data_IF_402346354996
#
_entry.id   IF_402346354996
#
_cell.length_a   1.000
_cell.length_b   1.000
_cell.length_c   1.000
_cell.angle_alpha   90.00
_cell.angle_beta   90.00
_cell.angle_gamma   90.00
#
_symmetry.space_group_name_H-M   'P 1'
#
loop_
_entity.id
_entity.type
_entity.pdbx_description
1 polymer ?
#
# COMPACT_ATOMS: atom_id res chain seq x y z
N UNK A 1 9.32 -13.76 8.74
CA UNK A 1 8.68 -12.70 7.85
C UNK A 1 8.22 -13.07 6.92
N UNK A 2 6.80 -13.51 6.77
CA UNK A 2 6.13 -14.19 5.51
C UNK A 2 6.02 -12.95 4.52
N UNK A 3 7.09 -12.79 3.69
CA UNK A 3 7.26 -11.50 2.74
C UNK A 3 5.80 -11.78 1.86
N UNK A 4 5.34 -12.83 1.73
CA UNK A 4 4.34 -12.70 0.67
C UNK A 4 2.92 -12.41 1.18
N UNK A 5 2.40 -12.67 2.19
CA UNK A 5 1.44 -12.48 2.67
C UNK A 5 1.70 -10.64 2.38
N UNK A 6 2.87 -9.89 3.01
CA UNK A 6 3.01 -8.41 2.84
C UNK A 6 2.76 -8.03 1.79
N UNK A 7 3.31 -8.42 0.53
CA UNK A 7 3.27 -7.69 -0.97
C UNK A 7 1.54 -8.02 -0.84
N UNK A 8 0.89 -8.91 -0.64
CA UNK A 8 -0.98 -9.12 -1.07
C UNK A 8 -1.38 -7.94 -0.17
N UNK A 9 -1.07 -8.01 1.01
CA UNK A 9 -1.42 -6.40 1.87
C UNK A 9 -1.25 -5.18 1.33
N UNK A 10 0.07 -5.03 0.77
CA UNK A 10 0.37 -3.79 0.05
C UNK A 10 -0.75 -3.82 -1.42
N UNK A 11 -0.94 -4.71 -2.28
CA UNK A 11 -1.42 -5.13 -3.08
C UNK A 11 -3.28 -4.63 -3.24
N UNK A 12 -3.34 -5.25 -1.90
CA UNK A 12 -4.96 -4.33 -1.80
C UNK A 12 -5.10 -3.13 -2.36
N UNK A 13 -3.88 -2.43 -1.70
CA UNK A 13 -4.12 -0.83 -1.54
C UNK A 13 -4.26 -0.22 -3.23
N UNK A 14 -3.22 -0.94 -3.71
CA UNK A 14 -3.61 -0.56 -5.27
C UNK A 14 -4.85 -0.42 -6.01
N UNK A 15 -6.15 -0.47 -5.29
CA UNK A 15 -7.57 0.05 -5.76
C UNK A 15 -8.30 0.88 -5.13
N UNK A 16 -7.33 1.09 -4.02
CA UNK A 16 -7.07 2.27 -3.06
C UNK A 16 -6.72 4.07 -3.60
N UNK A 17 -5.57 3.85 -4.08
CA UNK A 17 -4.78 5.01 -4.78
C UNK A 17 -5.77 6.33 -5.08
N UNK A 18 -5.83 7.38 -4.79
CA UNK A 18 -6.76 8.58 -5.11
C UNK A 18 -5.80 9.31 -6.40
N UNK A 19 -5.28 8.88 -7.48
CA UNK A 19 -4.56 9.26 -8.44
C UNK A 19 -5.51 9.82 -10.13
N UNK A 20 -5.89 11.00 -9.96
CA UNK A 20 -6.82 11.63 -11.11
C UNK A 20 -5.33 12.26 -12.00
N UNK A 21 -4.43 12.66 -11.63
CA UNK A 21 -2.90 12.93 -12.41
C UNK A 21 -2.18 11.61 -12.92
N UNK A 22 -1.75 11.26 -12.26
CA UNK A 22 -0.56 10.09 -12.61
C UNK A 22 -1.15 9.06 -13.54
N UNK A 23 -2.21 8.21 -13.16
CA UNK A 23 -2.71 7.32 -13.42
C UNK A 23 -1.71 6.34 -12.78
N UNK A 24 -0.54 6.18 -11.97
CA UNK A 24 0.06 5.27 -11.65
C UNK A 24 -0.14 4.72 -9.95
N UNK A 25 -0.77 3.63 -9.69
CA UNK A 25 -1.06 2.98 -8.64
C UNK A 25 -0.14 2.75 -7.90
N UNK A 26 0.14 2.81 -6.58
CA UNK A 26 1.25 2.31 -6.02
C UNK A 26 0.84 2.13 -4.40
N UNK A 27 0.70 1.19 -3.83
CA UNK A 27 0.43 0.07 -2.68
C UNK A 27 2.17 0.14 -1.65
N UNK A 28 1.93 -0.16 -0.12
CA UNK A 28 2.57 -0.07 0.71
C UNK A 28 1.82 -0.46 1.64
N UNK A 29 3.12 -1.62 2.43
CA UNK A 29 2.84 -2.26 3.69
C UNK A 29 4.19 -2.22 4.75
N UNK A 30 3.76 -1.36 5.83
CA UNK A 30 4.64 -1.42 6.67
C UNK A 30 4.22 -2.59 7.66
N UNK A 31 5.40 -3.06 8.27
CA UNK A 31 5.76 -4.33 9.73
C UNK A 31 6.15 -3.76 10.63
N UNK A 32 5.37 -4.14 11.78
CA UNK A 32 6.16 -3.53 12.93
C UNK A 32 6.88 -4.55 13.53
N UNK A 33 8.27 -4.26 14.29
CA UNK A 33 8.51 -5.43 15.48
C UNK A 33 7.31 -6.36 16.24
N UNK A 34 6.37 -5.54 16.73
CA UNK A 34 5.57 -6.96 17.07
C UNK A 34 4.61 -7.32 16.22
N UNK A 35 4.50 -7.12 14.93
CA UNK A 35 3.81 -7.54 13.64
C UNK A 35 2.88 -7.09 13.26
N UNK A 36 2.40 -6.05 13.48
CA UNK A 36 1.12 -4.94 13.62
C UNK A 36 1.51 -4.28 11.80
N UNK A 37 0.34 -4.76 10.83
CA UNK A 37 0.43 -4.23 9.63
C UNK A 37 -0.12 -2.57 9.73
N UNK A 38 0.33 -2.08 9.34
CA UNK A 38 -0.61 -0.91 8.48
C UNK A 38 0.00 -0.61 7.49
N UNK A 39 -1.10 -0.12 6.37
CA UNK A 39 -0.93 0.09 4.92
C UNK A 39 -1.51 0.85 4.34
N UNK A 40 -0.90 1.54 3.17
CA UNK A 40 -0.93 2.74 2.64
C UNK A 40 -1.33 2.72 1.13
N UNK A 41 -1.80 3.84 0.39
CA UNK A 41 -1.64 4.22 -0.78
C UNK A 41 -1.00 5.32 -1.29
N UNK A 42 -0.47 5.95 -2.25
CA UNK A 42 -0.57 7.41 -3.22
C UNK A 42 -1.84 7.96 -3.23
N UNK A 43 -1.65 8.94 -2.57
CA UNK A 43 -2.96 10.08 -2.65
C UNK A 43 -2.38 11.76 -3.28
N UNK A 44 -2.65 12.03 -4.54
CA UNK A 44 -2.49 12.80 -5.26
C UNK A 44 -3.41 14.13 -4.91
N UNK A 45 -2.68 15.95 -5.16
CA UNK A 45 -3.06 16.82 -5.52
C UNK A 45 -3.07 17.77 -6.43
N UNK A 46 -3.69 18.73 -6.86
CA UNK A 46 -3.44 19.75 -7.69
C UNK A 46 -2.96 20.91 -7.26
#
# INVERSE_FOLDING_TARGET
MDKKKYIEEANKMLSKAYIPYSKFPVGAALVTKEGKIYTGCNIENA
#
